data_IF_667459006274
#
_entry.id   IF_667459006274
#
_cell.length_a   1.000
_cell.length_b   1.000
_cell.length_c   1.000
_cell.angle_alpha   90.00
_cell.angle_beta   90.00
_cell.angle_gamma   90.00
#
_symmetry.space_group_name_H-M   'P 1'
#
loop_
_entity.id
_entity.type
_entity.pdbx_description
1 polymer ?
#
# COMPACT_ATOMS: atom_id res chain seq x y z
N UNK A 1 67.61 19.93 -38.61
CA UNK A 1 66.14 18.63 -38.39
C UNK A 1 66.12 18.71 -36.69
N UNK A 2 65.23 19.30 -36.39
CA UNK A 2 64.85 19.63 -35.01
C UNK A 2 62.99 19.23 -35.00
N UNK A 3 62.57 17.85 -34.07
CA UNK A 3 61.69 17.91 -33.76
C UNK A 3 60.79 18.13 -32.22
N UNK A 4 59.58 18.49 -32.49
CA UNK A 4 58.83 18.00 -30.69
C UNK A 4 57.80 19.23 -31.10
N UNK A 5 56.55 18.60 -31.33
CA UNK A 5 55.01 19.53 -31.37
C UNK A 5 54.82 19.83 -29.91
N UNK A 6 54.70 20.79 -29.13
CA UNK A 6 53.68 21.29 -28.40
C UNK A 6 52.08 20.50 -28.53
N UNK A 7 51.65 20.26 -27.37
CA UNK A 7 50.45 20.06 -27.15
C UNK A 7 49.39 20.07 -25.73
N UNK A 8 48.70 20.16 -25.57
CA UNK A 8 48.09 20.10 -24.19
C UNK A 8 48.32 20.24 -23.23
N UNK A 9 47.82 21.27 -22.54
CA UNK A 9 46.45 22.39 -22.31
C UNK A 9 45.84 21.96 -21.00
N UNK A 10 45.96 22.68 -20.05
CA UNK A 10 45.04 23.19 -18.83
C UNK A 10 44.09 22.34 -17.89
N UNK A 11 45.15 22.37 -17.03
CA UNK A 11 45.08 22.15 -15.59
C UNK A 11 44.08 23.39 -15.11
N UNK A 12 43.08 23.04 -15.09
CA UNK A 12 42.27 24.12 -13.99
C UNK A 12 40.85 23.25 -13.05
N UNK A 13 40.87 23.83 -12.02
CA UNK A 13 39.84 23.56 -11.42
C UNK A 13 39.31 22.97 -10.05
N UNK A 14 39.80 23.42 -9.37
CA UNK A 14 39.76 22.35 -8.12
C UNK A 14 38.11 23.51 -7.74
N UNK A 15 37.13 23.10 -7.07
CA UNK A 15 35.88 23.98 -6.27
C UNK A 15 34.64 22.71 -6.42
N UNK A 16 35.45 22.26 -4.72
CA UNK A 16 34.37 22.54 -3.98
C UNK A 16 32.67 21.53 -4.07
N UNK A 17 32.43 20.63 -3.39
CA UNK A 17 31.02 19.92 -2.68
C UNK A 17 31.03 18.88 -2.12
N UNK A 18 31.55 19.32 -0.77
CA UNK A 18 30.84 18.98 0.23
C UNK A 18 29.45 19.02 0.53
N UNK A 19 28.50 17.53 -0.21
CA UNK A 19 27.48 16.88 -0.22
C UNK A 19 26.84 15.64 -0.12
N UNK A 20 26.13 15.10 0.83
CA UNK A 20 25.67 14.00 1.09
C UNK A 20 26.07 12.67 1.02
N UNK A 21 26.67 11.95 2.12
CA UNK A 21 26.58 10.78 1.82
C UNK A 21 25.02 10.17 1.90
N UNK A 22 24.48 10.05 1.01
CA UNK A 22 23.22 9.28 0.68
C UNK A 22 23.68 8.11 0.99
N UNK A 23 22.92 6.91 1.92
CA UNK A 23 23.57 5.22 1.85
C UNK A 23 23.46 4.64 0.32
N UNK A 24 24.29 3.91 0.27
CA UNK A 24 24.35 2.84 -1.18
C UNK A 24 22.76 1.99 -1.46
N UNK A 25 22.31 2.18 -2.56
CA UNK A 25 21.23 1.94 -2.96
C UNK A 25 21.98 0.79 -3.72
N UNK A 26 22.34 -0.43 -2.71
CA UNK A 26 22.87 -1.12 -3.24
C UNK A 26 21.70 -1.93 -4.40
N UNK A 27 21.66 -2.48 -5.55
CA UNK A 27 20.96 -2.40 -6.34
C UNK A 27 20.01 -3.86 -6.38
N UNK A 28 19.37 -3.54 -5.48
CA UNK A 28 18.24 -4.61 -5.46
C UNK A 28 17.99 -5.85 -6.94
N UNK A 29 18.32 -6.28 -7.93
CA UNK A 29 17.34 -6.89 -8.79
C UNK A 29 16.22 -7.35 -8.94
N UNK A 30 15.05 -6.84 -9.14
CA UNK A 30 13.30 -7.00 -8.54
C UNK A 30 13.09 -7.99 -9.92
N UNK A 31 13.93 -7.85 -10.93
CA UNK A 31 12.89 -8.84 -12.19
C UNK A 31 13.44 -10.14 -12.42
N UNK A 32 14.88 -10.56 -11.21
CA UNK A 32 15.24 -11.73 -11.76
C UNK A 32 15.21 -12.53 -10.15
N UNK A 33 14.50 -11.96 -9.33
CA UNK A 33 14.63 -13.07 -7.81
C UNK A 33 12.84 -13.34 -8.26
N UNK A 34 12.89 -14.70 -8.27
CA UNK A 34 11.31 -15.55 -7.91
C UNK A 34 10.98 -15.17 -6.93
N UNK A 35 9.86 -14.11 -6.92
CA UNK A 35 9.08 -13.50 -5.74
C UNK A 35 8.28 -14.80 -5.07
N UNK A 36 8.53 -15.43 -4.36
CA UNK A 36 8.03 -15.81 -3.13
C UNK A 36 7.03 -14.77 -2.60
N UNK A 37 5.74 -14.81 -2.69
CA UNK A 37 4.56 -14.08 -2.17
C UNK A 37 4.15 -14.21 -0.75
N UNK A 38 4.73 -15.59 -0.61
CA UNK A 38 4.08 -16.27 0.79
C UNK A 38 5.81 -15.89 1.95
N UNK A 39 6.57 -15.57 1.34
CA UNK A 39 8.08 -15.29 1.79
C UNK A 39 8.48 -14.05 1.23
N UNK A 40 8.35 -12.94 1.46
CA UNK A 40 8.71 -11.72 0.93
C UNK A 40 10.47 -11.28 1.92
N UNK A 41 11.77 -11.27 1.16
CA UNK A 41 13.07 -11.28 1.40
C UNK A 41 13.62 -9.58 1.59
N UNK A 42 12.06 -8.81 1.02
CA UNK A 42 12.24 -7.10 2.03
C UNK A 42 11.68 -7.09 3.07
N UNK A 43 12.09 -6.11 4.18
CA UNK A 43 11.42 -5.93 5.20
C UNK A 43 9.82 -4.94 5.03
N UNK A 44 10.21 -4.16 4.38
CA UNK A 44 9.06 -3.33 3.55
C UNK A 44 7.46 -4.49 3.66
N UNK A 45 7.98 -4.87 2.76
CA UNK A 45 6.92 -6.39 2.59
C UNK A 45 6.43 -6.87 3.75
N UNK A 46 7.03 -7.20 4.56
CA UNK A 46 6.81 -8.00 5.54
C UNK A 46 6.05 -7.49 6.77
N UNK A 47 5.92 -6.01 6.36
CA UNK A 47 5.10 -5.16 7.66
C UNK A 47 3.82 -4.68 7.02
N UNK A 48 3.92 -4.78 5.24
CA UNK A 48 2.94 -4.62 4.73
C UNK A 48 1.96 -5.89 5.32
N UNK A 49 2.39 -6.55 4.46
CA UNK A 49 1.74 -8.01 5.14
C UNK A 49 1.32 -8.20 6.33
N UNK A 50 1.89 -7.63 7.44
CA UNK A 50 1.18 -7.72 8.84
C UNK A 50 0.22 -6.84 8.77
N UNK A 51 0.45 -5.85 8.29
CA UNK A 51 -1.18 -4.97 8.26
C UNK A 51 -2.52 -5.26 7.31
N UNK A 52 -2.20 -6.16 6.49
CA UNK A 52 -3.53 -6.82 5.50
C UNK A 52 -3.65 -7.50 6.33
N UNK A 53 -2.98 -8.58 6.98
CA UNK A 53 -3.64 -9.73 7.83
C UNK A 53 -4.34 -9.36 9.14
N UNK A 54 -3.25 -8.37 10.08
CA UNK A 54 -4.20 -7.47 10.78
C UNK A 54 -5.37 -7.63 10.66
N UNK A 55 -5.47 -6.12 9.61
CA UNK A 55 -7.01 -5.91 8.72
C UNK A 55 -7.64 -7.29 8.69
N UNK A 56 -7.61 -8.24 7.87
CA UNK A 56 -8.12 -9.35 7.69
C UNK A 56 -8.71 -10.35 8.89
N UNK A 57 -7.87 -10.64 9.92
CA UNK A 57 -8.46 -10.93 11.65
C UNK A 57 -9.53 -10.01 11.89
N UNK A 58 -9.09 -8.83 12.07
CA UNK A 58 -9.94 -7.71 12.79
C UNK A 58 -11.57 -7.87 11.66
N UNK A 59 -11.39 -7.83 10.51
CA UNK A 59 -12.16 -7.31 9.65
C UNK A 59 -13.31 -8.99 9.63
N UNK A 60 -12.71 -10.08 9.51
CA UNK A 60 -13.23 -11.36 10.13
C UNK A 60 -13.89 -11.73 11.32
N UNK A 61 -12.96 -11.13 11.97
CA UNK A 61 -13.86 -11.28 14.02
C UNK A 61 -15.24 -10.40 13.71
N UNK A 62 -15.48 -9.11 12.57
CA UNK A 62 -16.13 -8.08 13.11
C UNK A 62 -17.32 -8.40 12.28
N UNK A 63 -17.06 -9.16 11.16
CA UNK A 63 -17.85 -10.24 10.12
C UNK A 63 -18.53 -11.47 10.32
N UNK A 64 -17.82 -12.35 11.55
CA UNK A 64 -18.02 -13.57 11.60
C UNK A 64 -18.24 -13.59 13.18
N UNK A 65 -17.97 -12.28 13.70
CA UNK A 65 -18.31 -12.36 15.44
C UNK A 65 -19.49 -12.55 15.87
N UNK A 66 -20.68 -11.94 15.01
CA UNK A 66 -22.14 -11.86 15.42
C UNK A 66 -22.81 -13.68 14.57
N UNK A 67 -22.23 -13.89 14.33
CA UNK A 67 -22.92 -15.27 14.14
C UNK A 67 -22.31 -16.72 14.62
N UNK A 68 -21.31 -16.30 14.55
CA UNK A 68 -20.20 -17.14 15.98
C UNK A 68 -20.74 -16.99 17.50
N UNK A 69 -20.97 -15.83 17.73
CA UNK A 69 -21.24 -15.24 19.20
C UNK A 69 -23.17 -15.93 19.36
N UNK A 70 -23.87 -16.03 17.90
CA UNK A 70 -25.60 -16.56 17.77
C UNK A 70 -25.05 -18.21 18.36
N UNK A 71 -24.66 -18.76 17.87
CA UNK A 71 -24.07 -20.12 18.40
C UNK A 71 -23.78 -20.28 19.88
N UNK A 72 -22.80 -19.63 20.49
CA UNK A 72 -22.48 -19.55 22.17
C UNK A 72 -23.44 -18.97 22.83
N UNK A 73 -24.08 -17.34 22.66
CA UNK A 73 -25.20 -16.85 23.49
C UNK A 73 -26.39 -17.16 22.54
N UNK A 74 -26.84 -18.20 22.03
CA UNK A 74 -28.25 -17.91 21.36
C UNK A 74 -29.62 -16.87 22.23
N UNK A 75 -29.89 -16.96 23.22
CA UNK A 75 -30.58 -16.26 24.26
C UNK A 75 -30.32 -15.14 23.95
N UNK A 76 -29.55 -14.38 24.29
CA UNK A 76 -29.23 -13.38 24.09
C UNK A 76 -28.98 -12.45 22.82
N UNK A 77 -28.49 -13.36 21.82
CA UNK A 77 -28.78 -12.81 20.41
C UNK A 77 -29.86 -13.00 19.72
N UNK A 78 -30.82 -13.72 20.45
CA UNK A 78 -32.12 -13.72 19.57
C UNK A 78 -33.01 -12.82 20.40
N UNK A 79 -32.92 -12.65 21.42
CA UNK A 79 -33.92 -11.33 22.38
C UNK A 79 -33.97 -10.31 21.46
N UNK A 80 -35.17 -9.90 21.44
CA UNK A 80 -35.77 -8.20 21.10
C UNK A 80 -34.94 -7.39 21.74
N UNK A 81 -34.14 -6.82 20.77
CA UNK A 81 -33.80 -5.40 21.48
C UNK A 81 -34.69 -3.86 22.06
N UNK A 82 -34.89 -3.59 23.08
CA UNK A 82 -35.74 -2.58 23.62
C UNK A 82 -36.14 -1.56 22.72
N UNK A 83 -35.55 -1.06 22.08
CA UNK A 83 -36.24 0.18 21.34
C UNK A 83 -36.20 -0.24 19.68
N UNK A 84 -35.68 -1.12 19.06
CA UNK A 84 -35.85 -1.81 17.93
C UNK A 84 -36.54 -2.61 17.10
N UNK A 85 -37.06 -3.40 18.20
CA UNK A 85 -37.60 -4.54 18.17
C UNK A 85 -37.44 -5.97 17.26
N UNK A 86 -36.17 -5.36 16.84
CA UNK A 86 -35.60 -6.57 16.52
C UNK A 86 -34.88 -7.59 17.18
N UNK A 87 -34.29 -8.85 16.43
CA UNK A 87 -33.66 -9.63 17.63
C UNK A 87 -31.93 -8.92 17.07
N UNK A 88 -31.55 -9.13 18.44
CA UNK A 88 -29.83 -8.58 18.37
C UNK A 88 -28.40 -8.95 16.78
N UNK A 89 -28.60 -10.08 17.06
CA UNK A 89 -27.53 -10.99 15.81
C UNK A 89 -28.13 -9.72 14.57
N UNK A 90 -29.45 -9.82 14.05
CA UNK A 90 -29.97 -9.17 12.64
C UNK A 90 -28.99 -7.90 12.71
N UNK A 91 -29.80 -6.79 13.81
CA UNK A 91 -28.87 -5.54 14.00
C UNK A 91 -27.03 -5.66 13.98
N UNK A 92 -26.90 -6.59 14.61
CA UNK A 92 -25.35 -6.72 14.23
C UNK A 92 -24.96 -6.92 13.43
N UNK A 93 -25.14 -7.95 12.66
CA UNK A 93 -24.62 -8.24 11.23
C UNK A 93 -25.24 -7.06 10.42
N UNK A 94 -26.36 -6.33 10.21
CA UNK A 94 -26.63 -5.18 9.19
C UNK A 94 -25.53 -4.02 9.56
N UNK A 95 -25.41 -3.30 10.88
CA UNK A 95 -24.72 -2.21 11.29
C UNK A 95 -23.09 -2.85 11.18
N UNK A 96 -22.69 -4.21 12.13
CA UNK A 96 -21.30 -4.28 12.17
C UNK A 96 -20.50 -4.22 11.09
N UNK A 97 -21.21 -4.75 10.11
CA UNK A 97 -20.42 -5.74 8.86
C UNK A 97 -19.80 -4.75 7.83
N UNK A 98 -21.05 -3.81 7.49
CA UNK A 98 -20.96 -2.45 6.91
C UNK A 98 -19.58 -1.66 7.04
N UNK A 99 -20.19 -1.18 8.93
CA UNK A 99 -19.37 -0.09 9.41
C UNK A 99 -18.00 -0.51 9.50
N UNK A 100 -17.88 -2.07 9.60
CA UNK A 100 -16.50 -2.52 9.94
C UNK A 100 -15.29 -2.45 8.85
N UNK A 101 -15.88 -2.39 7.57
CA UNK A 101 -15.17 -2.46 6.57
C UNK A 101 -15.04 -0.76 6.16
N UNK A 102 -15.53 -0.17 6.33
CA UNK A 102 -15.44 1.90 6.75
C UNK A 102 -14.13 2.29 7.57
N UNK A 103 -14.75 1.69 8.70
CA UNK A 103 -13.50 1.72 9.66
C UNK A 103 -11.78 1.28 9.18
N UNK A 104 -12.28 -0.10 8.74
CA UNK A 104 -10.38 -0.66 8.77
C UNK A 104 -10.42 -0.20 7.37
N UNK A 105 -11.20 0.48 6.43
CA UNK A 105 -10.81 1.01 5.31
C UNK A 105 -9.87 2.54 5.69
N UNK A 106 -10.21 3.19 6.36
CA UNK A 106 -9.47 4.04 7.14
C UNK A 106 -8.55 4.21 7.98
N UNK A 107 -8.41 3.00 9.14
CA UNK A 107 -7.55 2.65 9.36
C UNK A 107 -6.24 2.14 8.60
N UNK A 108 -6.36 1.60 7.49
CA UNK A 108 -5.97 0.80 6.88
C UNK A 108 -5.04 1.86 6.11
N UNK A 109 -5.86 2.96 5.39
CA UNK A 109 -4.94 4.10 4.92
C UNK A 109 -4.10 4.80 5.47
N UNK A 110 -4.53 4.73 6.82
CA UNK A 110 -3.39 5.61 7.75
C UNK A 110 -2.13 4.72 8.14
N UNK A 111 -2.64 3.47 8.67
CA UNK A 111 -1.36 2.19 8.48
C UNK A 111 -0.20 2.62 7.23
N UNK A 112 -0.92 2.73 6.34
CA UNK A 112 -0.39 1.92 4.68
C UNK A 112 0.40 3.42 4.82
N UNK A 113 0.06 4.58 4.60
CA UNK A 113 0.93 6.01 4.77
C UNK A 113 1.86 6.07 5.65
N UNK A 114 1.93 5.72 6.94
CA UNK A 114 2.81 5.54 7.53
C UNK A 114 4.12 5.02 7.54
N UNK A 115 3.27 3.58 6.68
CA UNK A 115 4.50 2.44 6.67
C UNK A 115 5.60 3.54 4.96
N UNK A 116 4.55 3.84 4.31
CA UNK A 116 5.09 4.22 3.40
C UNK A 116 6.10 5.51 3.70
N UNK A 117 6.13 6.31 4.47
CA UNK A 117 7.13 7.22 5.35
C UNK A 117 8.01 6.40 5.81
N UNK A 118 7.88 5.42 6.66
CA UNK A 118 9.03 4.87 7.28
C UNK A 118 10.07 4.51 6.00
N UNK A 119 9.68 4.01 4.93
CA UNK A 119 10.73 3.75 3.81
C UNK A 119 11.11 4.65 2.75
N UNK A 120 10.92 5.58 3.21
CA UNK A 120 10.93 6.88 2.28
C UNK A 120 10.29 6.52 1.00
N UNK A 121 9.09 5.89 0.86
CA UNK A 121 8.35 6.13 -0.69
C UNK A 121 7.56 6.93 -0.76
N UNK A 122 7.87 8.07 -1.73
CA UNK A 122 7.52 9.25 -2.10
C UNK A 122 6.08 8.77 -3.47
N UNK A 123 5.01 8.56 -3.24
CA UNK A 123 4.05 8.37 -4.07
C UNK A 123 3.72 9.54 -4.90
N UNK A 124 4.05 10.71 -4.63
CA UNK A 124 3.40 12.11 -5.27
C UNK A 124 4.25 12.14 -6.36
N UNK A 125 5.81 11.66 -7.04
CA UNK A 125 6.24 11.58 -7.83
C UNK A 125 5.63 11.09 -8.95
N UNK A 126 5.10 9.67 -8.31
CA UNK A 126 4.69 8.39 -9.10
C UNK A 126 3.03 8.69 -9.65
N UNK A 127 2.50 9.43 -9.05
CA UNK A 127 0.74 9.91 -9.06
C UNK A 127 1.42 11.02 -10.41
N UNK A 128 1.79 11.85 -10.13
CA UNK A 128 2.37 12.75 -11.80
C UNK A 128 2.32 12.34 -12.87
N UNK A 129 2.99 11.09 -12.99
CA UNK A 129 3.77 10.58 -13.66
C UNK A 129 2.51 9.55 -14.58
N UNK A 130 1.52 9.04 -13.42
CA UNK A 130 0.40 8.47 -13.90
C UNK A 130 -0.52 8.90 -14.38
N UNK A 131 -1.02 10.30 -14.09
CA UNK A 131 -1.93 11.09 -14.39
C UNK A 131 -1.53 11.77 -15.79
N UNK A 132 0.23 11.73 -15.99
CA UNK A 132 0.30 12.34 -17.62
C UNK A 132 0.31 10.85 -18.28
N UNK A 133 -0.09 9.92 -18.18
CA UNK A 133 -0.03 8.68 -18.85
C UNK A 133 -1.93 7.92 -19.32
N UNK A 134 -2.12 8.48 -18.16
CA UNK A 134 -4.33 8.30 -18.35
C UNK A 134 -5.21 8.69 -19.29
N UNK A 135 -4.50 10.43 -19.78
CA UNK A 135 -5.11 10.86 -20.47
C UNK A 135 -5.43 10.23 -21.84
N UNK A 136 -5.34 9.06 -22.17
CA UNK A 136 -5.38 8.49 -23.49
C UNK A 136 -6.70 7.60 -23.57
N UNK A 137 -7.61 8.29 -22.90
CA UNK A 137 -9.20 7.17 -23.69
C UNK A 137 -9.23 6.63 -24.65
N UNK A 138 -8.98 5.11 -24.77
CA UNK A 138 -9.33 4.65 -26.07
C UNK A 138 -10.82 4.53 -25.98
N UNK A 139 -11.36 5.22 -26.88
CA UNK A 139 -12.62 5.28 -27.75
C UNK A 139 -12.40 4.78 -29.75
N UNK A 140 -12.45 3.54 -29.33
CA UNK A 140 -12.86 2.85 -30.33
C UNK A 140 -14.67 2.54 -30.14
N UNK A 141 -15.19 3.00 -30.69
CA UNK A 141 -16.65 2.91 -31.13
C UNK A 141 -17.21 3.05 -32.34
N UNK A 142 -17.00 1.60 -33.35
CA UNK A 142 -17.65 1.43 -34.38
C UNK A 142 -17.79 2.38 -35.54
N UNK A 143 -17.02 2.52 -36.96
CA UNK A 143 -17.47 2.32 -38.03
C UNK A 143 -19.08 1.54 -38.93
N UNK A 144 -19.53 2.84 -39.39
CA UNK A 144 -20.46 2.72 -40.16
C UNK A 144 -20.08 2.58 -41.33
N UNK A 145 -20.25 1.24 -41.74
CA UNK A 145 -20.52 1.03 -43.57
C UNK A 145 -20.91 -0.61 -43.86
#
# INVERSE_FOLDING_TARGET
MSRESTESEIDSHAANTDRSTAPDHDEVDYLSREVNLLKPSTPFMRDHLKIIWAGFIAWALLTFGPPVLTYFAPATMTAQLPVIGFPAHYFLVAVLSPTSSLVLAFVYSRKRDQLDRRYGIDHAASKSRSKSEGEAAVTDGGSVE
#
